data_IF_176578349981
#
_entry.id   IF_176578349981
#
_cell.length_a   1.000
_cell.length_b   1.000
_cell.length_c   1.000
_cell.angle_alpha   90.00
_cell.angle_beta   90.00
_cell.angle_gamma   90.00
#
_symmetry.space_group_name_H-M   'P 1'
#
loop_
_entity.id
_entity.type
_entity.pdbx_description
1 polymer ?
#
# COMPACT_ATOMS: atom_id res chain seq x y z
N UNK A 1 -14.11 -8.10 -5.01
CA UNK A 1 -14.26 -9.15 -4.76
C UNK A 1 -12.65 -9.88 -5.01
N UNK A 2 -12.71 -11.11 -3.85
CA UNK A 2 -11.64 -11.75 -4.43
C UNK A 2 -11.14 -12.55 -5.88
N UNK A 3 -12.33 -13.30 -6.40
CA UNK A 3 -12.19 -13.78 -7.36
C UNK A 3 -12.12 -13.48 -8.65
N UNK A 4 -11.73 -11.85 -8.90
CA UNK A 4 -11.45 -11.54 -9.77
C UNK A 4 -9.94 -11.38 -9.87
N UNK A 5 -9.11 -10.85 -8.74
CA UNK A 5 -8.04 -11.01 -8.37
C UNK A 5 -7.14 -12.10 -8.99
N UNK A 6 -8.21 -13.69 -8.71
CA UNK A 6 -7.45 -15.05 -8.80
C UNK A 6 -7.42 -15.28 -10.33
N UNK A 7 -8.06 -14.91 -10.88
CA UNK A 7 -8.17 -15.43 -12.36
C UNK A 7 -7.20 -14.16 -13.28
N UNK A 8 -6.98 -13.32 -12.76
CA UNK A 8 -6.06 -12.46 -13.61
C UNK A 8 -4.64 -13.02 -13.21
N UNK A 9 -3.95 -13.67 -12.16
CA UNK A 9 -2.92 -14.41 -12.22
C UNK A 9 -1.64 -13.88 -11.69
N UNK A 10 -0.64 -14.15 -10.95
CA UNK A 10 0.93 -13.99 -10.57
C UNK A 10 0.75 -12.37 -11.19
N UNK A 11 0.81 -11.84 -12.90
CA UNK A 11 1.64 -11.12 -13.68
C UNK A 11 0.29 -9.81 -13.61
N UNK A 12 -0.48 -9.78 -12.45
CA UNK A 12 -1.52 -8.76 -12.38
C UNK A 12 -1.30 -8.08 -10.70
N UNK A 13 -1.40 -6.48 -10.82
CA UNK A 13 -0.88 -6.00 -9.64
C UNK A 13 -2.57 -6.08 -8.77
N UNK A 14 -3.86 -6.63 -9.57
CA UNK A 14 -4.26 -6.56 -8.62
C UNK A 14 -4.15 -8.07 -7.68
N UNK A 15 -4.03 -8.95 -8.04
CA UNK A 15 -3.39 -10.24 -7.64
C UNK A 15 -2.38 -9.86 -6.36
N UNK A 16 -1.63 -9.19 -6.32
CA UNK A 16 -0.35 -8.99 -5.25
C UNK A 16 -1.43 -7.99 -4.23
N UNK A 17 -1.74 -6.85 -4.84
CA UNK A 17 -2.81 -6.20 -4.22
C UNK A 17 -3.70 -7.05 -2.91
N UNK A 18 -4.41 -7.81 -3.83
CA UNK A 18 -5.10 -8.94 -2.69
C UNK A 18 -4.28 -9.65 -2.10
N UNK A 19 -3.20 -10.36 -2.09
CA UNK A 19 -2.63 -10.55 -0.99
C UNK A 19 -2.01 -9.67 0.03
N UNK A 20 -1.51 -8.30 -0.44
CA UNK A 20 -0.80 -7.29 0.58
C UNK A 20 -2.34 -6.65 1.53
N UNK A 21 -3.42 -7.09 1.30
CA UNK A 21 -4.49 -6.71 1.73
C UNK A 21 -4.85 -7.79 2.74
N UNK A 22 -4.55 -9.24 2.47
CA UNK A 22 -4.63 -10.40 3.08
C UNK A 22 -3.70 -10.64 4.41
N UNK A 23 -2.86 -10.48 4.19
CA UNK A 23 -1.39 -10.38 4.95
C UNK A 23 -1.32 -9.20 6.12
N UNK A 24 -1.78 -7.32 5.53
CA UNK A 24 -2.08 -6.78 6.42
C UNK A 24 -3.21 -6.81 7.66
N UNK A 25 -4.40 -7.90 6.97
CA UNK A 25 -5.56 -8.25 7.91
C UNK A 25 -4.89 -9.20 8.95
N UNK A 26 -4.23 -10.11 8.34
CA UNK A 26 -3.36 -11.45 10.00
C UNK A 26 -2.49 -10.96 10.46
N UNK A 27 -2.02 -9.41 10.27
CA UNK A 27 -1.29 -8.21 11.31
C UNK A 27 0.42 -8.94 10.50
N UNK A 28 0.45 -10.10 9.64
CA UNK A 28 1.57 -10.15 9.13
C UNK A 28 2.09 -8.71 8.00
N UNK A 29 2.79 -7.69 8.56
CA UNK A 29 3.06 -6.43 8.12
C UNK A 29 4.57 -6.85 7.05
N UNK A 30 5.30 -7.56 7.14
CA UNK A 30 6.27 -7.50 6.27
C UNK A 30 5.98 -8.66 5.06
N UNK A 31 4.97 -9.29 4.99
CA UNK A 31 4.33 -9.84 3.71
C UNK A 31 3.51 -9.13 2.91
N UNK A 32 3.18 -8.04 4.21
CA UNK A 32 1.82 -6.95 3.51
C UNK A 32 2.24 -6.60 2.47
N UNK A 33 3.81 -6.03 3.10
CA UNK A 33 4.57 -4.92 2.92
C UNK A 33 5.51 -5.36 1.45
N UNK A 34 5.48 -6.55 1.73
CA UNK A 34 6.07 -7.79 0.21
C UNK A 34 5.40 -7.90 -0.89
N UNK A 35 4.25 -8.44 -0.55
CA UNK A 35 2.98 -7.87 -1.84
C UNK A 35 2.70 -6.90 -2.15
N UNK A 36 2.75 -5.69 -1.61
CA UNK A 36 2.62 -4.09 -2.00
C UNK A 36 3.70 -3.94 -3.15
N UNK A 37 5.30 -3.79 -2.65
CA UNK A 37 6.14 -3.78 -3.80
C UNK A 37 6.20 -4.94 -4.92
N UNK A 38 5.52 -6.16 -4.81
CA UNK A 38 5.59 -6.62 -5.51
C UNK A 38 4.22 -5.57 -7.07
N UNK A 39 3.46 -5.45 -6.44
CA UNK A 39 2.12 -4.81 -7.14
C UNK A 39 2.57 -3.40 -7.57
N UNK A 40 3.77 -2.48 -7.07
CA UNK A 40 4.14 -1.43 -7.54
C UNK A 40 4.91 -1.86 -8.55
N UNK A 41 5.53 -3.13 -8.39
CA UNK A 41 6.76 -3.10 -9.45
C UNK A 41 5.98 -3.99 -10.70
N UNK A 42 4.57 -3.85 -10.52
CA UNK A 42 3.68 -4.64 -11.83
C UNK A 42 3.35 -3.51 -12.09
N UNK A 43 2.81 -2.13 -11.54
CA UNK A 43 2.17 -0.89 -11.83
C UNK A 43 2.73 -0.01 -11.07
N UNK A 44 3.70 0.76 -10.76
CA UNK A 44 4.48 1.91 -10.51
C UNK A 44 3.06 2.98 -10.12
N UNK A 45 1.96 3.26 -10.88
CA UNK A 45 1.50 4.26 -10.65
C UNK A 45 0.18 3.87 -9.31
N UNK A 46 -0.18 2.57 -9.48
CA UNK A 46 -1.40 1.95 -8.44
C UNK A 46 -1.22 2.14 -7.07
N UNK A 47 -2.37 3.19 -6.81
CA UNK A 47 -2.11 4.20 -5.28
C UNK A 47 -2.41 3.38 -4.17
N UNK A 48 -3.18 1.79 -3.94
CA UNK A 48 -3.31 0.91 -3.00
C UNK A 48 -2.01 0.25 -2.81
N UNK A 49 -1.19 0.18 -3.84
CA UNK A 49 -0.10 -0.32 -3.59
C UNK A 49 0.69 0.58 -2.59
N UNK A 50 1.19 1.57 -3.02
CA UNK A 50 2.11 2.76 -1.92
C UNK A 50 0.84 2.58 -0.58
N UNK A 51 -0.46 2.69 -0.33
CA UNK A 51 -1.12 2.25 0.38
C UNK A 51 -0.87 1.51 1.77
N UNK A 52 -1.01 0.38 1.13
CA UNK A 52 -0.38 -0.96 1.57
C UNK A 52 1.06 -0.97 1.93
N UNK A 53 1.64 -0.75 1.28
CA UNK A 53 3.22 -0.83 1.15
C UNK A 53 3.37 0.46 2.89
N UNK A 54 2.60 1.63 2.93
CA UNK A 54 2.75 2.66 4.08
C UNK A 54 2.04 2.45 5.38
N UNK A 55 1.13 1.63 5.21
CA UNK A 55 0.19 0.77 6.28
C UNK A 55 0.94 -0.30 6.86
N UNK A 56 1.64 -1.01 5.95
CA UNK A 56 2.59 -2.22 6.24
C UNK A 56 3.78 -1.55 7.38
N UNK A 57 4.38 -0.47 6.17
CA UNK A 57 5.58 0.40 6.67
C UNK A 57 5.33 0.80 8.26
N UNK A 58 4.18 1.14 8.71
CA UNK A 58 3.77 2.25 9.86
C UNK A 58 3.78 1.12 10.98
N UNK A 59 2.98 -0.12 10.56
CA UNK A 59 3.18 -1.07 11.82
C UNK A 59 4.20 -1.67 12.02
N UNK A 60 5.29 -1.91 10.96
CA UNK A 60 6.72 -2.49 11.45
C UNK A 60 7.32 -1.33 12.14
N UNK A 61 6.89 -0.41 12.11
CA UNK A 61 7.65 1.10 12.98
C UNK A 61 8.59 2.16 12.28
N UNK A 62 8.65 1.49 10.92
CA UNK A 62 9.78 2.26 10.14
C UNK A 62 8.96 3.35 9.49
N UNK A 63 9.03 4.47 9.78
CA UNK A 63 7.97 5.87 9.80
C UNK A 63 8.51 6.43 8.71
N UNK A 64 9.70 6.39 8.54
CA UNK A 64 10.54 7.88 7.48
C UNK A 64 10.01 6.82 5.96
N UNK A 65 10.22 5.49 5.97
CA UNK A 65 9.57 5.13 4.59
C UNK A 65 8.22 5.30 4.87
N UNK A 66 7.54 4.90 5.86
CA UNK A 66 5.39 4.94 5.78
C UNK A 66 5.40 6.37 5.21
N UNK A 67 5.95 7.49 5.68
CA UNK A 67 5.95 8.73 5.32
C UNK A 67 6.43 9.12 3.74
N UNK A 68 7.34 8.44 3.18
CA UNK A 68 7.55 8.26 1.67
C UNK A 68 6.74 7.52 0.77
N UNK A 69 6.54 6.66 1.55
CA UNK A 69 4.99 5.83 0.25
C UNK A 69 3.54 6.69 0.22
N UNK A 70 2.98 6.86 1.83
CA UNK A 70 2.10 8.23 2.09
C UNK A 70 2.70 9.16 0.83
N UNK A 71 3.44 9.67 1.09
CA UNK A 71 3.74 10.64 -0.28
C UNK A 71 3.90 10.79 -2.19
N UNK A 72 4.24 9.00 -1.69
CA UNK A 72 3.81 8.45 -3.12
C UNK A 72 2.31 8.80 -3.54
N UNK A 73 1.61 7.69 -2.51
CA UNK A 73 0.06 7.86 -2.47
C UNK A 73 -0.60 9.31 -3.13
N UNK A 74 -0.30 10.11 -2.24
CA UNK A 74 -0.78 11.03 -2.52
C UNK A 74 -0.44 11.74 -4.08
N UNK A 75 0.81 11.71 -4.44
CA UNK A 75 0.98 11.72 -6.33
C UNK A 75 0.54 11.38 -7.13
N UNK A 76 0.24 9.56 -6.85
CA UNK A 76 -0.22 8.60 -7.94
C UNK A 76 -1.93 8.95 -7.84
N UNK A 77 -2.63 9.06 -6.57
CA UNK A 77 -4.02 9.08 -6.44
C UNK A 77 -4.49 10.25 -7.12
N UNK A 78 -5.40 9.33 -8.03
CA UNK A 78 -6.78 10.89 -8.71
C UNK A 78 -7.53 11.13 -7.24
N UNK A 79 -7.41 10.44 -6.88
CA UNK A 79 -8.88 10.42 -6.19
C UNK A 79 -8.49 11.48 -4.79
N UNK A 80 -9.54 12.14 -4.60
CA UNK A 80 -8.99 13.52 -3.25
C UNK A 80 -9.15 13.03 -1.91
N UNK A 81 -9.71 12.04 -1.49
CA UNK A 81 -10.04 11.39 -0.83
C UNK A 81 -8.75 10.25 -0.34
N UNK A 82 -8.26 9.92 -1.06
CA UNK A 82 -7.04 9.01 -0.67
C UNK A 82 -5.88 9.67 -0.69
N UNK A 83 -5.95 11.00 -1.28
CA UNK A 83 -4.72 12.30 -0.72
C UNK A 83 -5.07 12.90 0.49
N UNK A 84 -6.03 13.18 0.48
CA UNK A 84 -6.21 13.37 2.01
C UNK A 84 -5.87 12.68 3.29
N UNK A 85 -6.37 11.14 3.11
CA UNK A 85 -6.15 9.72 4.01
C UNK A 85 -4.41 10.05 3.91
N UNK A 86 -3.62 10.16 2.95
CA UNK A 86 -2.23 10.52 2.98
C UNK A 86 -1.90 11.35 3.31
N UNK A 87 -2.31 12.73 3.57
CA UNK A 87 -1.75 13.75 4.39
C UNK A 87 -2.22 13.43 5.84
N UNK A 88 -3.29 13.02 6.20
CA UNK A 88 -3.80 13.06 7.83
C UNK A 88 -2.81 11.83 8.21
N UNK A 89 -2.18 10.46 7.76
CA UNK A 89 -1.19 9.83 7.68
C UNK A 89 -0.04 10.03 8.11
N UNK A 90 0.05 11.06 7.09
CA UNK A 90 2.12 11.34 7.28
C UNK A 90 1.73 12.17 8.64
N UNK A 91 1.08 13.50 8.89
CA UNK A 91 0.53 14.22 10.11
C UNK A 91 0.61 13.31 11.13
N UNK A 92 -0.16 12.01 11.29
CA UNK A 92 -0.37 11.15 12.51
C UNK A 92 0.93 10.19 12.92
N UNK A 93 1.78 10.07 11.52
CA UNK A 93 3.28 9.52 12.09
C UNK A 93 3.43 10.71 12.92
N UNK A 94 3.58 12.27 13.25
CA UNK A 94 4.45 13.21 13.32
C UNK A 94 6.06 13.72 12.94
N UNK A 95 6.14 14.53 13.64
CA UNK A 95 7.76 14.93 13.49
C UNK A 95 8.51 14.21 13.70
N UNK A 96 9.85 13.97 13.35
CA UNK A 96 10.76 13.34 13.26
C UNK A 96 11.59 13.04 14.56
#
# INVERSE_FOLDING_TARGET
CWDQALAAGPSHPEYHLGRARLFARRGDDAAALAAAREASALQESHPFAHLYAAEALTALGRREEAEAAYQRLAEVASDPALRALARERIEALGPR
#
